data_IF_278099530807
#
_entry.id   IF_278099530807
#
_cell.length_a   1.000
_cell.length_b   1.000
_cell.length_c   1.000
_cell.angle_alpha   90.00
_cell.angle_beta   90.00
_cell.angle_gamma   90.00
#
_symmetry.space_group_name_H-M   'P 1'
#
loop_
_entity.id
_entity.type
_entity.pdbx_description
1 polymer ?
#
# COMPACT_ATOMS: atom_id res chain seq x y z
N UNK A 1 -0.22 41.23 0.19
CA UNK A 1 -0.15 40.17 1.20
C UNK A 1 -0.94 39.08 0.70
N UNK A 2 -0.48 37.70 0.59
CA UNK A 2 -1.31 36.63 -0.26
C UNK A 2 -2.20 36.22 0.73
N UNK A 3 -3.45 36.31 0.37
CA UNK A 3 -4.40 35.66 1.28
C UNK A 3 -4.05 33.92 0.94
N UNK A 4 -3.25 32.87 1.34
CA UNK A 4 -3.45 31.75 1.43
C UNK A 4 -5.30 31.15 1.78
N UNK A 5 -5.70 30.60 0.91
CA UNK A 5 -7.01 30.57 1.21
C UNK A 5 -7.25 29.02 1.92
N UNK A 6 -8.10 29.35 3.30
CA UNK A 6 -7.34 28.42 4.25
C UNK A 6 -8.26 27.04 3.84
N UNK A 7 -8.56 27.09 2.71
CA UNK A 7 -9.62 25.82 1.63
C UNK A 7 -8.04 25.14 1.01
N UNK A 8 -7.03 25.82 0.87
CA UNK A 8 -5.94 25.02 0.32
C UNK A 8 -5.46 24.56 1.35
N UNK A 9 -5.30 25.48 2.27
CA UNK A 9 -3.69 24.76 3.51
C UNK A 9 -4.72 23.77 4.10
N UNK A 10 -6.01 23.14 4.04
CA UNK A 10 -6.27 22.20 4.65
C UNK A 10 -6.13 20.81 3.59
N UNK A 11 -6.31 21.10 2.53
CA UNK A 11 -5.89 20.32 0.76
C UNK A 11 -4.61 20.12 1.61
N UNK A 12 -3.67 20.75 1.85
CA UNK A 12 -2.05 20.43 1.64
C UNK A 12 -1.86 19.41 2.83
N UNK A 13 -2.29 19.66 3.78
CA UNK A 13 -1.78 19.17 5.28
C UNK A 13 -2.41 17.52 5.21
N UNK A 14 -3.73 17.52 3.84
CA UNK A 14 -4.34 15.87 4.25
C UNK A 14 -3.15 14.94 3.16
N UNK A 15 -2.56 15.42 1.85
CA UNK A 15 -2.05 15.49 0.73
C UNK A 15 -0.67 14.76 1.44
N UNK A 16 -0.18 16.18 2.50
CA UNK A 16 1.49 15.97 2.37
C UNK A 16 1.52 14.78 3.88
N UNK A 17 0.06 14.32 4.92
CA UNK A 17 0.01 13.71 5.80
C UNK A 17 0.23 12.08 4.79
N UNK A 18 -0.28 11.88 4.02
CA UNK A 18 -0.84 10.81 3.36
C UNK A 18 0.80 10.88 2.17
N UNK A 19 1.16 11.66 1.75
CA UNK A 19 2.51 11.31 0.83
C UNK A 19 3.72 10.69 2.00
N UNK A 20 3.65 11.55 2.96
CA UNK A 20 5.02 11.21 4.18
C UNK A 20 4.39 9.60 4.71
N UNK A 21 3.19 8.84 4.80
CA UNK A 21 2.86 7.84 5.35
C UNK A 21 3.47 6.82 4.38
N UNK A 22 3.33 6.92 2.93
CA UNK A 22 3.12 6.17 1.95
C UNK A 22 4.15 6.00 1.20
N UNK A 23 5.37 7.41 1.37
CA UNK A 23 6.75 7.41 0.76
C UNK A 23 7.41 5.94 1.30
N UNK A 24 7.84 5.51 2.26
CA UNK A 24 8.56 4.70 2.57
C UNK A 24 8.04 2.94 2.30
N UNK A 25 6.54 3.12 2.14
CA UNK A 25 5.49 1.80 1.25
C UNK A 25 5.55 1.80 -0.07
N UNK A 26 6.12 3.06 -0.84
CA UNK A 26 5.69 2.55 -2.11
C UNK A 26 6.45 1.41 -3.05
N UNK A 27 7.81 1.47 -2.66
CA UNK A 27 8.77 0.63 -3.11
C UNK A 27 8.25 -1.18 -2.97
N UNK A 28 7.63 -1.68 -1.50
CA UNK A 28 6.99 -2.96 -1.18
C UNK A 28 5.69 -3.25 -1.40
N UNK A 29 5.03 -2.05 -1.67
CA UNK A 29 3.69 -2.11 -2.44
C UNK A 29 3.74 -2.03 -4.19
N UNK A 30 4.70 -1.86 -4.97
CA UNK A 30 4.82 -2.10 -6.31
C UNK A 30 5.56 -3.44 -5.98
N UNK A 31 6.17 -3.57 -5.18
CA UNK A 31 6.58 -5.02 -5.45
C UNK A 31 5.17 -6.13 -5.01
N UNK A 32 4.70 -5.96 -3.77
CA UNK A 32 3.73 -6.86 -3.63
C UNK A 32 2.50 -6.93 -4.85
N UNK A 33 2.06 -5.83 -5.73
CA UNK A 33 1.14 -5.66 -7.16
C UNK A 33 2.17 -6.53 -8.10
N UNK A 34 2.89 -6.16 -8.24
CA UNK A 34 3.93 -6.90 -9.33
C UNK A 34 3.49 -8.25 -8.69
N UNK A 35 4.05 -9.19 -7.70
CA UNK A 35 4.11 -10.57 -6.95
C UNK A 35 2.85 -10.86 -7.17
N UNK A 36 1.65 -10.31 -7.08
CA UNK A 36 0.23 -10.49 -7.41
C UNK A 36 -0.12 -10.70 -8.84
N UNK A 37 0.16 -9.83 -9.98
CA UNK A 37 0.03 -9.83 -11.02
C UNK A 37 0.91 -11.13 -11.84
N UNK A 38 2.23 -11.61 -11.57
CA UNK A 38 2.68 -12.71 -11.58
C UNK A 38 1.91 -14.11 -11.15
N UNK A 39 1.52 -14.35 -10.07
CA UNK A 39 0.97 -15.30 -9.34
C UNK A 39 -0.51 -14.91 -10.36
N UNK A 40 -1.15 -14.20 -10.54
CA UNK A 40 -2.54 -13.91 -11.46
C UNK A 40 -2.47 -14.47 -13.08
N UNK A 41 -1.03 -14.35 -13.49
CA UNK A 41 -0.84 -14.68 -14.87
C UNK A 41 -0.42 -16.21 -14.83
N UNK A 42 0.40 -16.56 -13.65
CA UNK A 42 1.16 -18.09 -14.05
C UNK A 42 -0.59 -18.85 -13.59
N UNK A 43 -1.08 -18.69 -12.68
CA UNK A 43 -2.47 -19.23 -12.64
C UNK A 43 -4.01 -19.22 -13.75
N UNK A 44 -3.67 -18.33 -14.81
CA UNK A 44 -4.21 -18.44 -16.32
C UNK A 44 -3.59 -19.59 -17.07
N UNK A 45 -2.02 -19.57 -16.91
CA UNK A 45 -1.59 -20.66 -17.94
C UNK A 45 -1.54 -21.68 -17.21
N UNK A 46 -1.93 -21.93 -16.15
CA UNK A 46 -2.01 -23.99 -15.53
C UNK A 46 -0.64 -23.58 -15.00
N UNK A 47 0.87 -23.25 -14.94
CA UNK A 47 1.59 -23.38 -14.39
C UNK A 47 1.81 -23.61 -12.68
N UNK A 48 0.88 -23.03 -12.22
CA UNK A 48 0.46 -23.04 -10.52
C UNK A 48 -1.02 -23.16 -10.35
N UNK A 49 -1.57 -24.37 -9.98
CA UNK A 49 -2.70 -24.50 -9.43
C UNK A 49 -3.30 -23.56 -8.64
N UNK A 50 -4.34 -22.71 -8.71
CA UNK A 50 -5.05 -21.76 -7.66
C UNK A 50 -5.34 -22.32 -6.52
N UNK A 51 -5.70 -23.78 -6.56
CA UNK A 51 -5.66 -24.78 -5.46
C UNK A 51 -4.11 -24.99 -4.51
N UNK A 52 -3.28 -24.90 -5.20
CA UNK A 52 -1.76 -25.38 -4.34
C UNK A 52 -1.57 -24.29 -3.29
N UNK A 53 -0.96 -25.02 -2.30
CA UNK A 53 -0.66 -24.19 -1.40
C UNK A 53 0.18 -22.95 -1.24
N UNK A 54 1.12 -23.19 -2.09
CA UNK A 54 2.02 -22.87 -2.36
C UNK A 54 1.40 -21.58 -2.93
N UNK A 55 0.89 -21.14 -3.90
CA UNK A 55 0.08 -19.66 -4.47
C UNK A 55 -0.96 -19.34 -3.50
N UNK A 56 -1.72 -20.30 -2.41
CA UNK A 56 -2.30 -19.20 -1.38
C UNK A 56 -1.25 -19.06 -0.53
N UNK A 57 -0.25 -18.97 -0.43
CA UNK A 57 1.10 -18.43 0.83
C UNK A 57 1.65 -17.48 0.27
N UNK A 58 1.88 -17.17 -0.78
CA UNK A 58 2.17 -16.50 -2.29
C UNK A 58 1.27 -14.95 -2.22
N UNK A 59 -0.24 -15.55 -2.28
CA UNK A 59 -1.76 -14.90 -2.10
C UNK A 59 -1.40 -14.03 -0.77
N UNK A 60 -1.37 -14.49 0.04
CA UNK A 60 -1.96 -14.10 1.38
C UNK A 60 -0.40 -13.16 1.61
N UNK A 61 1.03 -13.33 1.38
CA UNK A 61 2.04 -11.99 1.43
C UNK A 61 1.89 -11.56 0.61
N UNK A 62 1.07 -11.27 -0.56
CA UNK A 62 0.66 -10.04 -1.19
C UNK A 62 -0.47 -9.05 -0.73
N UNK A 63 -1.54 -10.07 0.21
CA UNK A 63 -2.64 -8.99 0.86
C UNK A 63 -1.92 -9.08 1.85
N UNK A 64 -1.05 -9.51 2.66
CA UNK A 64 -0.58 -8.92 3.91
C UNK A 64 0.10 -7.55 4.07
N UNK A 65 0.51 -7.14 2.91
CA UNK A 65 1.36 -6.05 2.84
C UNK A 65 0.09 -4.71 3.33
N UNK A 66 -0.73 -4.87 2.42
CA UNK A 66 -2.14 -3.74 2.13
C UNK A 66 -3.01 -3.94 4.04
N UNK A 67 -3.21 -5.11 4.42
CA UNK A 67 -3.47 -5.38 5.82
C UNK A 67 -2.58 -4.50 6.80
N UNK A 68 -1.47 -4.83 6.67
CA UNK A 68 0.02 -4.24 7.30
C UNK A 68 -0.54 -2.38 7.70
N UNK A 69 -0.83 -2.07 6.12
CA UNK A 69 -0.75 -0.36 5.66
C UNK A 69 -0.99 0.25 6.79
N UNK A 70 -2.86 -0.07 7.13
CA UNK A 70 -3.66 0.64 8.20
C UNK A 70 -2.67 0.38 9.77
N UNK A 71 -1.90 -0.29 10.36
CA UNK A 71 -1.62 -0.32 11.58
C UNK A 71 -0.16 0.58 11.84
N UNK A 72 0.65 0.51 10.49
CA UNK A 72 1.72 1.54 10.17
C UNK A 72 1.50 2.74 10.35
N UNK A 73 0.42 2.99 9.11
CA UNK A 73 -0.20 4.34 9.12
C UNK A 73 -0.61 4.86 10.80
N UNK A 74 -1.46 3.99 11.50
CA UNK A 74 -1.86 4.36 12.90
C UNK A 74 -0.05 4.32 13.93
N UNK A 75 0.55 3.83 13.44
CA UNK A 75 1.77 3.91 14.42
C UNK A 75 2.37 5.38 14.22
N UNK A 76 2.51 5.92 12.60
CA UNK A 76 3.11 7.33 12.75
C UNK A 76 2.34 8.13 12.42
N UNK A 77 1.23 8.01 13.15
CA UNK A 77 -0.45 8.91 12.83
C UNK A 77 -0.21 9.72 14.13
N UNK A 78 0.83 9.05 15.10
CA UNK A 78 0.25 9.74 16.55
C UNK A 78 2.12 10.11 16.37
N UNK A 79 2.09 11.59 16.01
CA UNK A 79 2.99 12.80 16.15
C UNK A 79 2.45 13.94 16.75
N UNK A 80 2.14 13.69 18.31
CA UNK A 80 2.12 14.80 19.02
C UNK A 80 3.53 15.32 19.57
N UNK A 81 4.11 16.27 18.42
CA UNK A 81 4.63 17.03 18.84
C UNK A 81 4.94 18.46 17.64
#
# INVERSE_FOLDING_TARGET
>A
MNKMNVTNKVGNIITDFITNAFLPFINILAAAGILKGILLISSLVNIIHANSDIYKVLDSISNAMFYFLPVFLAMNGDASN
#
